data_IF_055282264272
#
_entry.id   IF_055282264272
#
_cell.length_a   1.000
_cell.length_b   1.000
_cell.length_c   1.000
_cell.angle_alpha   90.00
_cell.angle_beta   90.00
_cell.angle_gamma   90.00
#
_symmetry.space_group_name_H-M   'P 1'
#
loop_
_entity.id
_entity.type
_entity.pdbx_description
1 polymer ?
#
# COMPACT_ATOMS: atom_id res chain seq x y z
N UNK A 1 9.56 -0.51 -11.90
CA UNK A 1 8.25 0.50 -11.83
C UNK A 1 7.81 -1.16 -11.55
N UNK A 2 6.33 -0.85 -10.41
CA UNK A 2 5.67 -1.55 -9.85
C UNK A 2 4.64 -1.28 -11.09
N UNK A 3 4.30 -2.99 -11.82
CA UNK A 3 2.87 -3.34 -12.43
C UNK A 3 2.12 -4.11 -11.36
N UNK A 4 1.20 -3.34 -11.31
CA UNK A 4 -0.25 -4.25 -10.59
C UNK A 4 -1.34 -4.68 -11.39
N UNK A 5 -1.27 -5.94 -11.62
CA UNK A 5 -2.60 -6.70 -12.40
C UNK A 5 -3.66 -7.58 -11.79
N UNK A 6 -4.75 -6.69 -11.89
CA UNK A 6 -6.00 -6.99 -11.42
C UNK A 6 -6.71 -8.07 -12.69
N UNK A 7 -7.32 -9.29 -12.30
CA UNK A 7 -8.48 -10.05 -12.73
C UNK A 7 -9.64 -9.86 -12.16
N UNK A 8 -10.66 -9.63 -12.11
CA UNK A 8 -11.78 -9.58 -11.95
C UNK A 8 -12.57 -10.56 -13.01
N UNK A 9 -13.82 -11.32 -13.22
CA UNK A 9 -14.85 -11.32 -13.44
C UNK A 9 -15.14 -10.30 -14.80
N UNK A 10 -15.60 -9.10 -14.54
CA UNK A 10 -15.93 -8.09 -15.54
C UNK A 10 -14.71 -6.90 -15.78
N UNK A 11 -13.72 -7.02 -14.88
CA UNK A 11 -12.78 -5.90 -14.91
C UNK A 11 -11.13 -6.89 -14.69
N UNK A 12 -10.09 -6.32 -16.25
CA UNK A 12 -9.10 -6.56 -16.37
C UNK A 12 -8.29 -5.10 -16.49
N UNK A 13 -7.49 -5.38 -15.21
CA UNK A 13 -6.76 -3.91 -14.64
C UNK A 13 -5.33 -4.20 -14.69
N UNK A 14 -4.20 -2.94 -15.48
CA UNK A 14 -2.88 -3.02 -15.81
C UNK A 14 -2.61 -1.96 -15.36
N UNK A 15 -2.21 -1.40 -14.25
CA UNK A 15 -1.60 -0.15 -13.84
C UNK A 15 -0.56 -0.80 -13.66
N UNK A 16 0.67 0.55 -14.24
CA UNK A 16 1.50 0.63 -14.20
C UNK A 16 1.79 1.85 -13.12
N UNK A 17 3.05 1.54 -11.91
CA UNK A 17 2.83 2.81 -10.57
C UNK A 17 4.25 3.15 -10.78
N UNK A 18 4.75 4.23 -11.25
CA UNK A 18 5.28 4.90 -10.96
C UNK A 18 6.14 4.31 -9.92
N UNK A 19 7.49 4.67 -9.03
CA UNK A 19 7.67 4.52 -7.63
C UNK A 19 7.96 6.81 -7.43
N UNK A 20 7.75 7.34 -8.35
CA UNK A 20 7.02 8.72 -8.02
C UNK A 20 5.68 8.89 -7.51
N UNK A 21 5.04 8.15 -7.25
CA UNK A 21 3.68 7.94 -6.81
C UNK A 21 4.22 7.56 -5.44
N UNK A 22 4.67 6.15 -5.23
CA UNK A 22 4.80 5.85 -3.98
C UNK A 22 6.20 7.00 -3.46
N UNK A 23 6.67 7.54 -3.86
CA UNK A 23 7.55 8.43 -2.93
C UNK A 23 6.56 9.81 -2.40
N UNK A 24 5.53 10.26 -3.61
CA UNK A 24 4.43 11.26 -2.92
C UNK A 24 3.49 10.43 -1.65
N UNK A 25 2.90 8.96 -1.89
CA UNK A 25 2.61 8.43 -0.70
C UNK A 25 2.93 8.44 0.41
N UNK A 26 4.68 8.28 0.15
CA UNK A 26 5.21 8.00 1.60
C UNK A 26 5.11 9.59 2.52
N UNK A 27 5.87 10.62 0.99
CA UNK A 27 5.08 11.53 1.77
C UNK A 27 4.23 11.84 3.07
N UNK A 28 3.11 12.03 1.54
CA UNK A 28 1.82 12.46 2.68
C UNK A 28 1.46 11.34 4.11
N UNK A 29 1.53 10.79 4.09
CA UNK A 29 1.18 9.31 4.97
C UNK A 29 2.12 9.45 6.18
N UNK A 30 3.24 10.17 6.00
CA UNK A 30 4.49 10.33 7.04
C UNK A 30 3.69 11.80 7.46
N UNK A 31 3.05 12.60 7.47
CA UNK A 31 2.98 14.16 7.07
C UNK A 31 2.10 13.29 8.72
N UNK A 32 2.54 14.81 9.70
CA UNK A 32 1.79 14.80 11.34
C UNK A 32 0.10 14.92 10.91
N UNK A 33 -0.39 15.58 9.95
CA UNK A 33 -1.89 15.95 9.94
C UNK A 33 -2.41 14.93 9.58
N UNK A 34 -1.86 14.14 8.09
CA UNK A 34 -2.57 12.48 7.68
C UNK A 34 -2.40 11.38 9.08
N UNK A 35 -1.42 11.60 9.64
CA UNK A 35 -1.59 10.35 10.80
C UNK A 35 -2.36 11.00 11.94
N UNK A 36 -2.31 12.30 12.78
CA UNK A 36 -3.28 12.68 13.14
C UNK A 36 -4.93 12.18 12.95
N UNK A 37 -5.15 12.88 11.41
CA UNK A 37 -6.36 12.55 11.38
C UNK A 37 -6.65 10.99 11.29
N UNK A 38 -6.06 10.05 10.96
CA UNK A 38 -5.64 8.53 10.70
C UNK A 38 -6.11 7.95 12.01
N UNK A 39 -4.93 8.57 13.26
CA UNK A 39 -5.79 8.19 14.79
C UNK A 39 -6.69 8.78 15.14
N UNK A 40 -7.34 9.43 15.21
CA UNK A 40 -8.42 10.19 15.33
C UNK A 40 -9.57 9.02 15.23
N UNK A 41 -9.66 9.19 13.63
CA UNK A 41 -10.74 8.64 12.65
C UNK A 41 -10.55 6.89 13.18
N UNK A 42 -9.30 6.58 13.35
CA UNK A 42 -9.24 4.75 13.70
C UNK A 42 -9.52 4.88 15.14
N UNK A 43 -9.25 5.63 16.65
CA UNK A 43 -9.78 5.73 17.64
C UNK A 43 -11.59 6.09 17.20
N UNK A 44 -11.70 6.80 16.51
CA UNK A 44 -13.23 6.72 16.45
C UNK A 44 -14.42 5.82 15.89
N UNK A 45 -13.63 5.12 15.39
CA UNK A 45 -13.78 3.91 14.38
C UNK A 45 -13.94 2.57 15.18
N UNK A 46 -12.62 2.45 15.92
CA UNK A 46 -12.53 1.33 16.72
C UNK A 46 -12.91 1.27 18.41
N UNK A 47 -13.42 2.52 19.32
CA UNK A 47 -13.78 2.47 20.00
C UNK A 47 -15.80 2.42 20.21
N UNK A 48 -16.17 2.09 18.96
CA UNK A 48 -17.32 1.35 18.60
C UNK A 48 -17.00 -0.67 18.20
N UNK A 49 -15.71 -0.68 18.19
CA UNK A 49 -15.57 -2.55 17.92
C UNK A 49 -14.74 -2.91 19.10
N UNK A 50 -14.50 -2.33 20.20
CA UNK A 50 -13.78 -2.46 21.49
C UNK A 50 -12.22 -2.91 20.88
N UNK A 51 -12.29 -2.34 20.00
CA UNK A 51 -9.87 -2.90 19.34
C UNK A 51 -9.27 -2.28 19.47
N UNK A 52 -8.38 -1.99 20.16
CA UNK A 52 -7.10 -1.49 20.82
C UNK A 52 -5.90 -1.40 19.81
N UNK A 53 -6.08 -0.83 18.56
CA UNK A 53 -5.66 -0.71 17.32
C UNK A 53 -4.93 0.80 17.04
N UNK A 54 -3.93 1.55 17.77
CA UNK A 54 -3.47 2.51 17.05
C UNK A 54 -2.11 2.26 15.81
N UNK A 55 -2.37 3.25 14.93
CA UNK A 55 -1.95 3.06 13.56
C UNK A 55 -0.32 3.70 14.18
N UNK A 56 0.49 2.60 13.36
CA UNK A 56 1.96 3.15 14.18
C UNK A 56 2.13 3.97 13.27
N UNK A 57 3.61 5.06 13.62
CA UNK A 57 4.17 6.50 12.91
C UNK A 57 4.75 5.87 12.04
N UNK A 58 4.18 6.44 10.57
CA UNK A 58 4.59 5.67 9.49
C UNK A 58 6.06 7.30 9.45
N UNK A 59 7.52 6.74 9.47
CA UNK A 59 8.80 7.38 9.60
C UNK A 59 8.85 7.02 7.82
N UNK A 60 9.25 8.22 7.01
CA UNK A 60 9.83 8.39 6.28
C UNK A 60 11.33 8.17 5.88
N UNK A 61 12.19 8.03 6.92
CA UNK A 61 13.46 7.83 6.69
C UNK A 61 13.28 6.35 7.19
N UNK A 62 12.56 5.84 7.39
CA UNK A 62 12.62 3.87 7.17
C UNK A 62 11.85 3.31 5.43
N UNK A 63 11.14 4.35 5.20
CA UNK A 63 10.42 3.61 3.85
C UNK A 63 11.38 4.05 2.81
N UNK A 64 12.04 5.36 2.59
CA UNK A 64 12.66 5.73 1.32
C UNK A 64 13.44 4.84 1.17
N UNK A 65 14.11 3.74 2.32
CA UNK A 65 15.75 3.08 2.24
C UNK A 65 14.72 1.80 1.38
N UNK A 66 14.08 0.97 2.10
CA UNK A 66 12.76 0.59 0.94
C UNK A 66 12.62 0.69 -0.09
N UNK A 67 12.04 1.50 -0.35
CA UNK A 67 12.09 1.86 -1.44
C UNK A 67 12.86 2.12 -2.49
N UNK A 68 13.75 2.43 -2.66
CA UNK A 68 15.03 2.22 -3.21
C UNK A 68 15.66 1.15 -3.15
N UNK A 69 15.46 -0.09 -2.52
CA UNK A 69 16.05 -1.20 -2.33
C UNK A 69 15.17 -1.95 -3.44
N UNK A 70 13.77 -1.92 -3.10
CA UNK A 70 12.45 -2.23 -4.51
C UNK A 70 12.84 -1.76 -5.98
N UNK A 71 13.52 -0.92 -5.93
CA UNK A 71 13.97 -0.34 -7.96
C UNK A 71 14.79 -1.42 -8.14
N UNK A 72 15.61 -1.71 -7.33
CA UNK A 72 16.70 -2.92 -7.81
C UNK A 72 16.24 -4.55 -8.04
N UNK A 73 15.44 -4.48 -7.68
CA UNK A 73 14.78 -6.10 -7.76
C UNK A 73 13.70 -6.31 -9.07
N UNK A 74 13.96 -5.27 -10.08
CA UNK A 74 13.08 -5.20 -11.36
C UNK A 74 13.10 -6.84 -11.55
N UNK A 75 10.96 -6.99 -11.66
CA UNK A 75 10.77 -8.15 -12.06
C UNK A 75 10.26 -8.99 -11.03
N UNK A 76 10.40 -8.57 -9.72
CA UNK A 76 9.95 -9.64 -8.90
C UNK A 76 9.08 -9.96 -8.71
N UNK A 77 8.40 -10.66 -8.11
CA UNK A 77 7.03 -11.37 -8.20
C UNK A 77 6.85 -10.71 -6.32
N UNK A 78 5.98 -9.75 -6.25
CA UNK A 78 5.43 -9.63 -4.54
C UNK A 78 4.48 -10.55 -4.25
N UNK A 79 3.18 -10.10 -5.37
CA UNK A 79 1.97 -11.06 -4.69
C UNK A 79 1.28 -11.98 -6.13
N UNK A 80 1.37 -13.03 -6.17
CA UNK A 80 0.45 -14.02 -6.82
C UNK A 80 -0.59 -14.46 -6.44
N UNK A 81 -2.16 -13.89 -6.23
CA UNK A 81 -3.00 -14.27 -5.73
C UNK A 81 -4.70 -14.69 -6.85
N UNK A 82 -4.61 -15.99 -6.20
CA UNK A 82 -6.12 -16.12 -7.45
C UNK A 82 -7.03 -16.60 -6.07
N UNK A 83 -8.15 -15.81 -6.04
CA UNK A 83 -9.32 -16.43 -5.49
C UNK A 83 -9.90 -17.42 -6.08
N UNK A 84 -11.03 -18.21 -5.13
CA UNK A 84 -11.70 -18.94 -6.14
C UNK A 84 -12.74 -18.70 -6.40
N UNK A 85 -12.94 -17.39 -6.20
CA UNK A 85 -13.92 -16.78 -7.50
C UNK A 85 -13.39 -16.72 -8.97
N UNK A 86 -12.22 -16.84 -9.17
CA UNK A 86 -11.45 -16.89 -10.22
C UNK A 86 -10.62 -15.24 -10.48
N UNK A 87 -11.11 -14.31 -9.41
CA UNK A 87 -10.29 -13.54 -9.01
C UNK A 87 -8.32 -13.25 -8.67
N UNK A 88 -8.03 -13.11 -10.00
CA UNK A 88 -6.17 -12.73 -10.03
C UNK A 88 -5.85 -11.65 -9.47
N UNK A 89 -5.15 -11.25 -8.66
CA UNK A 89 -4.28 -9.88 -8.29
C UNK A 89 -2.53 -10.30 -8.34
N UNK A 90 -2.06 -9.99 -9.23
CA UNK A 90 -0.15 -9.89 -9.84
C UNK A 90 0.37 -8.61 -9.61
N UNK A 91 1.33 -8.18 -8.40
CA UNK A 91 2.07 -7.39 -7.70
C UNK A 91 3.64 -7.41 -8.19
N UNK A 92 3.92 -6.76 -9.57
CA UNK A 92 5.20 -7.26 -9.83
C UNK A 92 6.13 -5.70 -9.70
N UNK A 93 7.50 -5.82 -9.38
CA UNK A 93 8.43 -4.95 -9.39
C UNK A 93 8.83 -4.13 -10.39
#
# INVERSE_FOLDING_TARGET
>A
MMHVKVKAKDIRLSLPIPYVILNVAISLLSSKFIQHFVNKWTKESFERKKLDFTFPDINKETLKPILKELKNYKGMVLVDVKAEDGTEVKVRL
#
